data_IF_654183446994
#
_entry.id   IF_654183446994
#
_cell.length_a   1.000
_cell.length_b   1.000
_cell.length_c   1.000
_cell.angle_alpha   90.00
_cell.angle_beta   90.00
_cell.angle_gamma   90.00
#
_symmetry.space_group_name_H-M   'P 1'
#
loop_
_entity.id
_entity.type
_entity.pdbx_description
1 polymer ?
#
# COMPACT_ATOMS: atom_id res chain seq x y z
N UNK A 1 10.77 -75.39 -12.79
CA UNK A 1 12.01 -75.37 -13.38
C UNK A 1 13.03 -74.25 -12.50
N UNK A 2 14.38 -74.17 -12.72
CA UNK A 2 15.12 -73.61 -12.53
C UNK A 2 16.00 -72.74 -13.83
N UNK A 3 15.99 -71.44 -13.74
CA UNK A 3 17.71 -70.46 -14.47
C UNK A 3 17.13 -69.45 -14.58
N UNK A 4 17.88 -68.49 -13.97
CA UNK A 4 19.41 -67.85 -13.79
C UNK A 4 19.34 -66.74 -14.83
N UNK A 5 19.84 -65.69 -13.97
CA UNK A 5 20.48 -64.39 -14.38
C UNK A 5 20.41 -63.34 -15.23
N UNK A 6 20.50 -61.94 -14.93
CA UNK A 6 21.12 -60.89 -14.98
C UNK A 6 20.34 -59.96 -16.49
N UNK A 7 20.48 -58.61 -15.59
CA UNK A 7 21.52 -57.53 -16.23
C UNK A 7 20.55 -56.18 -16.76
N UNK A 8 20.75 -55.29 -16.27
CA UNK A 8 20.83 -53.33 -16.49
C UNK A 8 19.88 -52.84 -16.22
N UNK A 9 19.58 -52.14 -14.80
CA UNK A 9 20.33 -50.52 -14.56
C UNK A 9 19.39 -49.75 -15.82
N UNK A 10 18.98 -48.69 -15.16
CA UNK A 10 18.28 -47.48 -15.80
C UNK A 10 18.06 -46.54 -14.87
N UNK A 11 18.82 -45.90 -13.87
CA UNK A 11 19.12 -44.72 -12.98
C UNK A 11 19.29 -43.47 -14.02
N UNK A 12 18.37 -42.71 -14.15
CA UNK A 12 18.35 -41.95 -14.90
C UNK A 12 18.68 -40.39 -13.79
N UNK A 13 19.20 -39.16 -14.06
CA UNK A 13 20.04 -38.03 -13.55
C UNK A 13 19.84 -38.08 -11.99
N UNK A 14 21.94 -37.79 -12.05
CA UNK A 14 22.41 -37.26 -11.17
C UNK A 14 22.71 -35.74 -11.45
N UNK A 15 22.60 -34.89 -10.76
CA UNK A 15 23.10 -33.82 -10.44
C UNK A 15 23.66 -33.31 -8.78
N UNK A 16 24.47 -34.18 -8.40
CA UNK A 16 26.13 -33.84 -7.81
C UNK A 16 25.42 -32.44 -6.73
N UNK A 17 25.78 -32.71 -5.60
CA UNK A 17 26.87 -32.45 -4.75
C UNK A 17 27.75 -30.63 -4.33
N UNK A 18 27.75 -30.49 -3.71
CA UNK A 18 27.66 -30.58 -1.93
C UNK A 18 27.13 -29.14 -1.69
N UNK A 19 27.30 -29.11 -0.19
CA UNK A 19 27.11 -27.84 0.77
C UNK A 19 28.77 -27.73 1.47
N UNK A 20 29.15 -26.27 1.43
CA UNK A 20 30.09 -26.07 2.56
C UNK A 20 29.77 -24.30 3.29
N UNK A 21 29.33 -24.08 4.22
CA UNK A 21 29.61 -23.56 5.09
C UNK A 21 30.90 -22.64 5.49
N UNK A 22 29.80 -21.74 6.68
CA UNK A 22 30.69 -20.46 6.99
C UNK A 22 31.78 -19.30 6.76
N UNK A 23 31.19 -18.08 6.73
CA UNK A 23 31.98 -16.98 7.69
C UNK A 23 31.20 -16.29 8.31
N UNK A 24 31.11 -15.86 9.61
CA UNK A 24 30.84 -14.23 9.65
C UNK A 24 31.90 -13.77 9.41
N UNK A 25 32.07 -12.35 9.61
CA UNK A 25 33.05 -11.29 10.26
C UNK A 25 32.87 -9.47 9.95
N UNK A 26 32.47 -9.17 10.67
CA UNK A 26 33.09 -7.64 10.78
C UNK A 26 32.64 -6.44 9.82
N UNK A 27 31.69 -5.56 9.82
CA UNK A 27 32.00 -4.04 10.18
C UNK A 27 33.10 -3.07 9.61
N UNK A 28 32.82 -2.28 9.13
CA UNK A 28 33.19 -0.66 8.49
C UNK A 28 33.67 -0.73 7.24
N UNK A 29 34.29 0.46 6.78
CA UNK A 29 33.31 1.12 5.94
C UNK A 29 33.63 2.01 4.63
N UNK A 30 33.23 2.81 4.41
CA UNK A 30 33.10 3.43 3.07
C UNK A 30 33.89 3.37 1.59
N UNK A 31 33.37 2.73 0.36
CA UNK A 31 34.23 2.23 -0.64
C UNK A 31 33.04 2.91 -2.10
N UNK A 32 33.15 4.03 -2.19
CA UNK A 32 32.35 4.44 -3.01
C UNK A 32 32.74 3.76 -4.57
N UNK A 33 31.90 3.72 -5.46
CA UNK A 33 32.23 3.03 -6.83
C UNK A 33 32.66 4.16 -7.65
N UNK A 34 33.45 3.80 -8.34
CA UNK A 34 33.84 5.07 -9.59
C UNK A 34 32.29 4.91 -10.29
N UNK A 35 31.93 6.04 -10.60
CA UNK A 35 30.65 6.42 -11.47
C UNK A 35 31.12 6.66 -12.67
N UNK A 36 30.31 6.26 -13.75
CA UNK A 36 30.60 6.12 -14.77
C UNK A 36 30.90 8.03 -15.80
N UNK A 37 32.29 7.83 -15.88
CA UNK A 37 32.72 9.41 -16.28
C UNK A 37 31.75 10.12 -17.54
N UNK A 38 31.18 10.51 -17.60
CA UNK A 38 30.63 11.78 -18.73
C UNK A 38 29.59 11.76 -19.34
N UNK A 39 28.43 11.78 -18.12
CA UNK A 39 26.77 11.99 -18.05
C UNK A 39 26.84 13.40 -17.42
N UNK A 40 26.93 14.41 -17.92
CA UNK A 40 26.34 16.09 -17.37
C UNK A 40 25.01 15.81 -16.37
N UNK A 41 25.19 15.60 -14.85
CA UNK A 41 24.82 15.14 -13.96
C UNK A 41 24.10 16.93 -14.08
N UNK A 42 23.40 17.79 -14.76
CA UNK A 42 22.46 19.12 -14.59
C UNK A 42 20.91 18.67 -14.29
N UNK A 43 20.91 18.29 -12.69
CA UNK A 43 19.02 18.15 -12.68
C UNK A 43 18.05 19.07 -12.86
N UNK A 44 17.66 19.12 -13.55
CA UNK A 44 16.39 20.04 -14.42
C UNK A 44 15.88 20.86 -12.88
N UNK A 45 15.82 22.16 -13.06
CA UNK A 45 15.79 23.01 -12.18
C UNK A 45 14.39 23.40 -12.24
N UNK A 46 13.72 23.31 -10.58
CA UNK A 46 12.16 23.41 -11.04
C UNK A 46 12.36 25.11 -10.11
N UNK A 47 11.00 25.94 -10.71
CA UNK A 47 10.75 26.99 -10.45
C UNK A 47 9.58 26.76 -9.86
N UNK A 48 8.55 27.54 -9.15
CA UNK A 48 7.67 26.74 -8.24
C UNK A 48 6.65 28.13 -8.28
N UNK A 49 5.53 28.09 -8.72
CA UNK A 49 4.59 29.54 -7.86
C UNK A 49 3.51 29.10 -7.22
N UNK A 50 3.15 29.42 -5.71
CA UNK A 50 1.81 28.76 -5.31
C UNK A 50 0.91 29.72 -5.15
N UNK A 51 -0.08 29.55 -6.15
CA UNK A 51 -1.18 30.30 -6.05
C UNK A 51 -2.45 29.99 -5.26
N UNK A 52 -2.69 30.53 -4.10
CA UNK A 52 -3.50 30.67 -2.75
C UNK A 52 -4.03 32.04 -2.99
N UNK A 53 -5.63 31.83 -3.28
CA UNK A 53 -6.18 33.02 -3.15
C UNK A 53 -6.70 32.86 -1.18
N UNK A 54 -6.54 33.10 -0.38
CA UNK A 54 -7.43 32.87 1.02
C UNK A 54 -8.66 34.10 1.38
N UNK A 55 -8.35 35.28 0.29
CA UNK A 55 -9.58 36.06 0.09
C UNK A 55 -11.12 35.81 -0.26
N UNK A 56 -11.08 34.73 -0.89
CA UNK A 56 -12.52 34.44 -1.67
C UNK A 56 -13.01 32.83 -0.30
N UNK A 57 -12.28 31.93 -0.17
CA UNK A 57 -13.33 30.78 0.23
C UNK A 57 -11.56 30.00 0.84
N UNK A 58 -11.56 29.84 2.25
CA UNK A 58 -10.75 29.28 3.10
C UNK A 58 -10.68 27.53 2.81
N UNK A 59 -11.91 26.90 2.14
CA UNK A 59 -11.96 25.67 1.96
C UNK A 59 -10.92 25.34 0.31
N UNK A 60 -11.15 26.63 0.05
CA UNK A 60 -10.61 26.33 -1.50
C UNK A 60 -9.20 25.61 -2.06
N UNK A 61 -9.43 24.96 -3.14
CA UNK A 61 -8.40 24.12 -3.49
C UNK A 61 -6.83 24.90 -3.45
N UNK A 62 -5.63 24.77 -3.14
CA UNK A 62 -4.60 25.72 -3.50
C UNK A 62 -4.45 25.09 -4.95
N UNK A 63 -3.46 25.97 -5.55
CA UNK A 63 -2.95 25.32 -7.01
C UNK A 63 -1.14 25.92 -6.74
N UNK A 64 -0.72 24.85 -6.85
CA UNK A 64 0.87 24.76 -7.02
C UNK A 64 1.04 24.41 -8.78
N UNK A 65 1.69 25.63 -9.09
CA UNK A 65 1.81 25.89 -10.49
C UNK A 65 3.56 25.68 -10.40
N UNK A 66 3.51 25.15 -11.44
CA UNK A 66 5.29 24.32 -11.62
C UNK A 66 6.12 24.87 -12.59
N UNK A 67 6.80 25.42 -12.68
CA UNK A 67 7.81 25.69 -14.29
C UNK A 67 9.09 25.02 -14.33
N UNK A 68 9.10 23.60 -14.37
CA UNK A 68 10.11 23.14 -15.53
C UNK A 68 11.18 23.23 -16.44
N UNK A 69 12.90 23.44 -15.85
CA UNK A 69 13.24 24.20 -17.11
C UNK A 69 14.72 23.09 -16.65
N UNK A 70 15.25 22.65 -18.28
CA UNK A 70 16.36 22.20 -18.43
C UNK A 70 17.20 22.38 -19.79
N UNK A 71 18.25 22.39 -19.69
CA UNK A 71 18.71 22.06 -21.21
C UNK A 71 19.06 21.42 -22.01
N UNK A 72 18.78 20.17 -20.87
CA UNK A 72 19.31 18.53 -21.37
C UNK A 72 17.93 17.79 -21.72
N UNK A 73 16.85 17.88 -21.01
CA UNK A 73 15.93 17.30 -21.57
C UNK A 73 15.01 17.50 -22.32
N UNK A 74 13.85 17.14 -23.04
CA UNK A 74 13.11 17.26 -23.93
C UNK A 74 11.87 17.46 -22.58
N UNK A 75 11.57 18.81 -22.58
CA UNK A 75 10.01 18.71 -21.63
C UNK A 75 8.74 19.09 -21.89
N UNK A 76 8.72 19.06 -23.94
CA UNK A 76 7.21 18.67 -24.23
C UNK A 76 6.17 17.83 -23.50
N UNK A 77 6.82 16.77 -22.88
CA UNK A 77 5.53 16.16 -22.31
C UNK A 77 6.89 15.55 -20.92
N UNK A 78 6.43 15.40 -19.77
CA UNK A 78 6.73 14.97 -18.45
C UNK A 78 5.82 14.49 -17.56
N UNK A 79 6.03 14.04 -16.66
CA UNK A 79 5.50 13.65 -15.69
C UNK A 79 6.09 14.45 -14.42
N UNK A 80 5.40 14.74 -13.38
CA UNK A 80 5.74 15.28 -11.73
C UNK A 80 4.90 14.18 -10.91
N UNK A 81 5.50 13.91 -10.42
CA UNK A 81 5.08 13.30 -8.77
C UNK A 81 5.41 14.05 -7.42
N UNK A 82 4.05 14.31 -7.13
CA UNK A 82 3.98 14.75 -5.66
C UNK A 82 3.95 14.00 -4.91
N UNK A 83 5.05 14.10 -3.66
CA UNK A 83 4.79 13.17 -2.38
C UNK A 83 5.21 14.07 -1.50
N UNK A 84 4.31 13.65 -0.51
CA UNK A 84 3.90 14.46 1.20
C UNK A 84 4.12 13.10 2.16
N UNK A 85 4.61 13.46 2.72
CA UNK A 85 4.58 12.80 4.67
C UNK A 85 3.67 13.14 5.20
N UNK A 86 2.72 11.71 5.74
CA UNK A 86 1.60 12.05 6.19
C UNK A 86 2.22 12.58 7.97
N UNK A 87 3.01 12.28 8.03
CA UNK A 87 3.36 11.95 9.38
C UNK A 87 3.51 13.64 10.38
N UNK A 88 2.51 13.21 11.65
CA UNK A 88 2.76 14.63 12.27
C UNK A 88 4.08 14.30 12.95
N UNK A 89 4.99 15.91 13.27
CA UNK A 89 6.10 15.44 14.49
C UNK A 89 5.89 15.05 15.69
N UNK A 90 6.51 13.94 15.94
CA UNK A 90 6.51 13.07 17.10
C UNK A 90 5.54 11.87 16.88
N UNK A 91 5.18 11.55 15.68
CA UNK A 91 4.56 10.15 15.11
C UNK A 91 5.35 9.53 14.16
N UNK A 92 6.36 8.15 14.59
CA UNK A 92 6.69 8.09 13.36
C UNK A 92 6.39 6.52 12.36
N UNK A 93 6.37 6.86 11.18
CA UNK A 93 5.71 6.06 10.21
C UNK A 93 4.61 6.44 9.62
N UNK A 94 5.05 7.64 8.99
CA UNK A 94 3.19 7.96 7.82
C UNK A 94 3.74 7.46 6.45
N UNK A 95 2.57 7.15 5.68
CA UNK A 95 2.17 6.86 4.59
C UNK A 95 2.79 7.64 3.48
N UNK A 96 2.95 7.49 2.44
CA UNK A 96 3.21 8.88 1.20
C UNK A 96 2.11 8.71 0.34
N UNK A 97 1.44 10.29 0.55
CA UNK A 97 0.73 10.81 -0.58
C UNK A 97 1.20 11.11 -1.56
N UNK A 98 0.93 10.52 -2.95
CA UNK A 98 1.14 10.92 -4.10
C UNK A 98 0.53 11.37 -5.20
N UNK A 99 0.60 12.08 -6.01
CA UNK A 99 -0.35 12.28 -6.64
C UNK A 99 0.36 12.20 -8.86
N UNK A 100 0.57 11.80 -9.35
CA UNK A 100 1.20 12.05 -10.71
C UNK A 100 0.25 13.00 -11.53
N UNK A 101 0.79 14.62 -11.87
CA UNK A 101 0.15 15.59 -13.45
C UNK A 101 1.41 15.07 -14.70
N UNK A 102 1.01 14.93 -15.43
CA UNK A 102 1.30 15.24 -16.83
C UNK A 102 1.82 16.85 -16.74
N UNK A 103 2.71 17.29 -17.40
CA UNK A 103 3.17 18.49 -18.22
C UNK A 103 3.53 18.46 -19.27
N UNK A 104 3.24 19.87 -19.61
CA UNK A 104 3.33 20.41 -21.45
C UNK A 104 3.63 21.90 -21.33
N UNK A 105 5.14 21.59 -22.28
CA UNK A 105 5.90 22.45 -22.41
C UNK A 105 6.68 23.44 -21.23
N UNK A 106 7.13 22.18 -20.58
CA UNK A 106 7.92 22.70 -19.04
C UNK A 106 7.22 23.31 -18.47
N UNK A 107 5.35 22.95 -18.29
CA UNK A 107 4.60 23.43 -17.18
C UNK A 107 3.95 22.83 -16.74
N UNK A 108 3.69 22.60 -15.55
CA UNK A 108 2.89 21.43 -14.65
C UNK A 108 1.91 22.32 -13.19
N UNK A 109 0.36 21.80 -13.75
CA UNK A 109 -0.22 22.37 -12.39
C UNK A 109 -0.45 20.84 -11.86
N UNK A 110 -0.52 21.31 -10.18
CA UNK A 110 -1.09 20.37 -9.39
C UNK A 110 -2.09 21.39 -8.11
N UNK A 111 -2.92 20.83 -8.31
CA UNK A 111 -4.34 20.99 -7.60
C UNK A 111 -4.41 20.34 -6.52
N UNK A 112 -4.07 20.73 -4.89
CA UNK A 112 -4.37 20.49 -3.74
C UNK A 112 -5.39 20.74 -3.32
N UNK A 113 -6.39 19.97 -3.18
CA UNK A 113 -7.53 19.95 -2.68
C UNK A 113 -8.09 20.25 -1.34
N UNK A 114 -7.13 20.92 -0.34
CA UNK A 114 -7.37 21.24 1.18
C UNK A 114 -6.48 22.08 1.32
N UNK A 115 -6.54 23.57 2.40
CA UNK A 115 -6.38 24.69 2.32
C UNK A 115 -5.07 24.76 3.13
N UNK A 116 -5.10 24.15 3.95
CA UNK A 116 -4.16 24.51 4.90
C UNK A 116 -2.45 23.70 4.83
N UNK A 117 -1.50 24.01 4.75
CA UNK A 117 0.11 23.33 4.78
C UNK A 117 0.54 24.01 6.31
N UNK A 118 0.39 23.42 7.05
CA UNK A 118 0.85 23.28 8.67
C UNK A 118 2.25 24.15 8.47
N UNK A 119 3.12 24.65 9.25
CA UNK A 119 4.15 24.81 9.25
C UNK A 119 4.95 23.60 9.81
N UNK A 120 5.53 23.16 8.80
CA UNK A 120 6.62 22.06 8.82
C UNK A 120 6.22 20.58 7.89
N UNK A 121 5.33 20.74 7.14
CA UNK A 121 5.04 19.94 5.82
C UNK A 121 6.39 19.30 5.39
N UNK A 122 6.68 18.08 5.33
CA UNK A 122 7.83 17.78 4.26
C UNK A 122 7.25 17.11 3.09
N UNK A 123 7.85 17.39 1.70
CA UNK A 123 6.97 17.13 0.64
C UNK A 123 8.05 17.20 -0.14
N UNK A 124 8.38 16.29 -1.20
CA UNK A 124 9.26 16.49 -2.40
C UNK A 124 8.29 16.53 -3.75
N UNK A 125 9.39 16.59 -4.98
CA UNK A 125 8.62 16.41 -5.78
C UNK A 125 10.11 15.21 -6.76
N UNK A 126 9.09 14.34 -8.07
CA UNK A 126 10.55 13.55 -8.53
C UNK A 126 9.53 14.17 -10.28
N UNK A 127 10.06 14.71 -10.97
CA UNK A 127 9.94 14.83 -12.62
C UNK A 127 10.76 13.63 -12.71
N UNK A 128 9.55 13.43 -14.01
CA UNK A 128 10.42 11.91 -15.11
C UNK A 128 10.05 13.33 -16.29
N UNK A 129 11.26 12.40 -17.46
CA UNK A 129 11.04 12.86 -18.30
C UNK A 129 12.38 12.26 -19.29
N UNK A 130 11.49 11.83 -20.50
CA UNK A 130 12.45 11.01 -21.32
C UNK A 130 13.01 9.76 -20.65
N UNK A 131 12.45 8.92 -19.40
CA UNK A 131 13.29 8.22 -18.60
C UNK A 131 14.03 8.63 -17.38
N UNK A 132 13.89 9.83 -17.70
CA UNK A 132 14.64 10.22 -16.62
C UNK A 132 14.15 10.36 -15.34
N UNK A 133 14.38 10.22 -14.06
CA UNK A 133 14.10 10.63 -12.93
C UNK A 133 14.80 11.54 -11.89
N UNK A 134 14.17 12.50 -11.77
CA UNK A 134 14.65 13.41 -10.78
C UNK A 134 13.72 13.59 -9.78
N UNK A 135 14.66 13.45 -7.96
CA UNK A 135 14.05 14.03 -6.99
C UNK A 135 14.74 15.30 -7.23
N UNK A 136 13.62 16.05 -6.48
CA UNK A 136 13.43 17.66 -6.12
C UNK A 136 13.80 18.01 -4.80
N UNK A 137 14.79 17.78 -3.73
CA UNK A 137 14.72 17.37 -2.20
C UNK A 137 14.37 19.02 -1.91
N UNK A 138 13.08 18.48 -0.83
CA UNK A 138 12.38 19.60 -0.13
C UNK A 138 12.26 20.75 -0.75
N UNK A 139 10.93 20.95 -0.84
CA UNK A 139 10.82 22.89 -1.08
C UNK A 139 10.99 23.53 0.85
N UNK A 140 12.01 22.65 2.08
CA UNK A 140 12.20 23.15 2.80
C UNK A 140 12.77 25.06 3.04
N UNK A 141 12.70 25.61 1.33
CA UNK A 141 12.87 26.63 1.56
C UNK A 141 11.78 27.39 0.55
N UNK A 142 10.54 26.56 0.60
CA UNK A 142 9.61 27.06 0.26
C UNK A 142 9.49 28.78 1.47
N UNK A 143 9.85 30.01 1.19
CA UNK A 143 9.17 30.92 2.00
C UNK A 143 7.43 30.69 1.72
N UNK A 144 7.01 29.80 2.48
CA UNK A 144 5.37 30.02 2.81
C UNK A 144 5.69 31.76 3.78
N UNK A 145 6.20 32.39 3.02
CA UNK A 145 5.80 34.19 3.63
C UNK A 145 4.54 34.10 2.90
N UNK A 146 3.34 32.89 3.56
CA UNK A 146 2.42 33.72 2.79
C UNK A 146 1.66 34.56 3.70
N UNK A 147 1.13 35.72 3.41
CA UNK A 147 0.21 36.38 3.51
C UNK A 147 0.33 37.26 5.05
N UNK A 148 -0.34 38.24 5.10
CA UNK A 148 -0.18 39.18 6.34
C UNK A 148 -0.49 38.47 7.38
N UNK A 149 0.10 38.31 8.39
CA UNK A 149 0.17 37.66 9.62
C UNK A 149 -1.50 36.87 10.27
N UNK A 150 -0.75 35.38 10.06
CA UNK A 150 -1.57 34.62 10.91
C UNK A 150 -1.80 35.00 11.29
N UNK A 151 -3.21 35.36 11.86
CA UNK A 151 -3.61 36.35 13.21
C UNK A 151 -4.73 34.80 13.88
N UNK A 152 -3.83 35.23 15.28
CA UNK A 152 -4.05 33.97 16.41
C UNK A 152 -4.01 34.91 17.56
N UNK A 153 -5.74 35.46 18.30
CA UNK A 153 -5.88 36.60 18.87
C UNK A 153 -5.55 35.89 20.23
N UNK A 154 -5.93 34.41 20.23
CA UNK A 154 -6.02 34.14 21.86
C UNK A 154 -4.38 33.17 22.32
N UNK A 155 -4.14 32.81 20.96
CA UNK A 155 -2.42 32.60 21.29
C UNK A 155 -2.30 31.27 21.41
N UNK A 156 -3.43 30.09 21.12
CA UNK A 156 -3.42 28.89 21.15
C UNK A 156 -2.62 28.13 19.85
N UNK A 157 -2.48 28.81 19.10
CA UNK A 157 -1.69 28.51 18.14
C UNK A 157 -2.54 27.76 16.27
N UNK A 158 -3.82 28.08 16.82
CA UNK A 158 -4.52 28.24 15.32
C UNK A 158 -4.79 29.80 14.98
N UNK A 159 -5.27 29.60 13.46
CA UNK A 159 -5.62 30.71 12.93
C UNK A 159 -6.80 31.04 13.21
N UNK A 160 -7.31 32.29 13.68
CA UNK A 160 -8.57 32.82 13.50
C UNK A 160 -9.39 32.36 12.63
N UNK A 161 -9.17 32.27 11.06
CA UNK A 161 -10.05 31.93 10.16
C UNK A 161 -10.44 30.73 9.70
N UNK A 162 -9.08 29.50 10.26
CA UNK A 162 -9.67 28.26 11.03
C UNK A 162 -10.64 27.85 11.30
N UNK A 163 -10.42 28.53 12.70
CA UNK A 163 -11.57 28.61 13.89
C UNK A 163 -12.40 28.85 13.54
N UNK A 164 -12.93 30.33 12.39
CA UNK A 164 -14.42 30.58 12.27
C UNK A 164 -14.81 30.04 11.43
N UNK A 165 -14.42 29.31 10.00
CA UNK A 165 -14.79 28.35 9.65
C UNK A 165 -15.24 26.83 9.98
N UNK A 166 -14.48 26.51 10.70
CA UNK A 166 -14.91 24.92 11.63
C UNK A 166 -16.23 25.61 12.99
N UNK A 167 -16.04 26.47 13.35
CA UNK A 167 -16.97 27.02 14.21
C UNK A 167 -16.81 27.40 16.02
N UNK A 168 -15.21 27.00 15.63
CA UNK A 168 -14.58 27.55 17.15
C UNK A 168 -14.43 28.79 17.17
N UNK A 169 -14.17 29.60 18.68
CA UNK A 169 -14.11 30.87 19.07
C UNK A 169 -12.80 31.27 18.69
N UNK A 170 -12.55 32.23 18.19
CA UNK A 170 -10.72 33.04 17.53
C UNK A 170 -10.43 33.86 18.67
N UNK A 171 -11.39 34.25 19.72
CA UNK A 171 -10.94 34.67 21.26
C UNK A 171 -11.00 33.65 22.40
N UNK A 172 -10.68 32.28 22.47
CA UNK A 172 -11.00 31.74 23.44
C UNK A 172 -10.49 30.00 23.44
N UNK A 173 -9.15 30.28 23.55
CA UNK A 173 -7.97 29.43 23.23
C UNK A 173 -8.06 28.23 23.87
N UNK A 174 -9.34 27.86 25.21
CA UNK A 174 -9.63 26.53 25.67
C UNK A 174 -10.93 25.63 24.45
N UNK A 175 -10.58 26.17 23.29
CA UNK A 175 -11.41 25.05 22.64
C UNK A 175 -10.63 24.55 21.52
N UNK A 176 -9.07 24.84 21.27
CA UNK A 176 -8.12 24.17 20.94
C UNK A 176 -7.96 22.89 22.03
N UNK A 177 -8.60 22.16 22.52
CA UNK A 177 -8.40 20.71 22.97
C UNK A 177 -9.99 20.23 23.05
N UNK A 178 -10.79 20.82 22.45
CA UNK A 178 -12.21 20.31 22.43
C UNK A 178 -12.35 19.51 21.00
N UNK A 179 -12.68 18.42 21.00
CA UNK A 179 -12.94 17.50 19.84
C UNK A 179 -14.54 17.68 19.69
N UNK A 180 -15.15 18.22 18.68
CA UNK A 180 -16.03 18.57 18.36
C UNK A 180 -17.09 17.18 16.97
N UNK A 181 -16.08 16.59 16.59
CA UNK A 181 -16.42 15.54 15.82
C UNK A 181 -16.41 13.97 16.45
N UNK A 182 -15.76 13.45 17.50
CA UNK A 182 -15.97 12.79 18.23
C UNK A 182 -14.59 11.50 17.74
N UNK A 183 -13.54 11.83 17.14
CA UNK A 183 -12.81 10.96 16.53
C UNK A 183 -11.71 10.70 17.69
N UNK A 184 -11.30 11.73 18.68
CA UNK A 184 -10.19 11.49 19.21
C UNK A 184 -8.75 12.54 19.11
N UNK A 185 -9.03 13.31 18.21
CA UNK A 185 -8.22 14.95 17.86
C UNK A 185 -9.12 15.82 18.61
N UNK A 186 -7.71 16.63 19.13
CA UNK A 186 -8.19 17.82 19.85
C UNK A 186 -8.42 18.67 18.40
N UNK A 187 -8.84 20.14 18.12
CA UNK A 187 -8.88 20.76 16.92
C UNK A 187 -7.91 21.79 17.26
N UNK A 188 -6.80 21.44 18.15
CA UNK A 188 -5.37 22.04 17.66
C UNK A 188 -4.58 20.77 17.35
N UNK A 189 -4.87 20.06 17.79
CA UNK A 189 -4.40 18.07 16.91
C UNK A 189 -5.06 18.61 15.21
N UNK A 190 -6.27 18.77 15.30
CA UNK A 190 -6.70 18.32 14.25
C UNK A 190 -6.17 19.79 12.71
N UNK A 191 -6.26 20.89 13.66
CA UNK A 191 -5.37 21.73 12.86
C UNK A 191 -3.54 21.61 12.08
N UNK A 192 -2.95 21.08 13.03
CA UNK A 192 -1.54 20.60 12.67
C UNK A 192 -1.63 18.91 12.27
N UNK A 193 -2.90 17.78 11.97
CA UNK A 193 -2.90 16.93 10.99
C UNK A 193 -3.79 17.47 9.83
N UNK A 194 -4.28 18.57 9.58
CA UNK A 194 -5.13 19.00 8.66
C UNK A 194 -6.06 18.38 7.88
N UNK A 195 -6.68 17.66 9.35
CA UNK A 195 -8.23 17.01 9.19
C UNK A 195 -9.26 17.74 9.68
N UNK A 196 -10.07 18.00 9.50
CA UNK A 196 -11.52 18.51 9.95
C UNK A 196 -12.18 18.15 11.76
N UNK A 197 -12.25 19.33 12.44
CA UNK A 197 -12.35 19.44 13.57
C UNK A 197 -14.00 19.02 13.67
N UNK A 198 -15.20 19.11 12.41
CA UNK A 198 -16.11 18.52 12.37
C UNK A 198 -16.33 17.65 11.61
N UNK A 199 -15.58 16.33 10.73
CA UNK A 199 -15.80 15.67 9.94
C UNK A 199 -14.51 14.42 10.63
N UNK A 200 -14.87 13.39 11.24
CA UNK A 200 -14.49 12.80 11.85
C UNK A 200 -13.22 11.66 11.08
N UNK A 201 -13.76 11.44 9.89
CA UNK A 201 -12.92 11.01 8.67
C UNK A 201 -13.15 11.85 7.97
N UNK A 202 -11.78 12.62 7.24
CA UNK A 202 -11.28 13.47 6.79
C UNK A 202 -11.44 13.02 5.01
N UNK A 203 -10.61 12.00 4.59
CA UNK A 203 -10.76 11.44 3.11
C UNK A 203 -12.27 10.88 3.04
N UNK A 204 -12.76 9.82 3.96
CA UNK A 204 -14.16 9.48 3.77
C UNK A 204 -13.75 8.01 3.01
N UNK A 205 -12.55 7.24 3.57
CA UNK A 205 -12.34 5.85 3.37
C UNK A 205 -12.90 4.97 4.43
N UNK A 206 -13.28 5.46 5.49
CA UNK A 206 -14.13 4.48 6.78
C UNK A 206 -13.07 4.17 7.59
N UNK A 207 -11.99 5.28 8.04
CA UNK A 207 -11.36 5.16 9.03
C UNK A 207 -10.90 6.86 9.45
N UNK A 208 -11.08 6.66 11.00
CA UNK A 208 -11.49 8.24 11.91
C UNK A 208 -9.85 8.81 11.80
N UNK A 209 -9.73 9.61 11.68
CA UNK A 209 -8.57 10.99 11.73
C UNK A 209 -7.80 10.56 12.78
N UNK A 210 -8.80 10.18 14.08
CA UNK A 210 -7.62 10.11 14.79
C UNK A 210 -7.28 8.79 15.30
N UNK A 211 -7.64 7.98 14.90
CA UNK A 211 -7.15 6.80 14.71
C UNK A 211 -5.80 6.61 13.50
N UNK A 212 -6.11 7.21 12.50
CA UNK A 212 -4.71 7.28 11.71
C UNK A 212 -4.07 7.96 11.71
N UNK A 213 -3.92 9.12 12.18
CA UNK A 213 -3.16 9.88 12.70
C UNK A 213 -2.55 9.11 14.30
N UNK A 214 -2.81 8.55 14.89
CA UNK A 214 -2.29 7.19 15.96
C UNK A 214 -1.30 6.16 15.70
N UNK A 215 -1.59 5.85 14.21
CA UNK A 215 -1.31 4.37 14.11
C UNK A 215 -0.39 4.82 12.59
N UNK A 216 -0.42 5.83 12.03
CA UNK A 216 0.28 6.51 11.07
C UNK A 216 0.31 5.98 9.63
N UNK A 217 -1.29 5.47 9.53
CA UNK A 217 -1.94 6.19 8.51
C UNK A 217 -2.29 7.93 7.54
N UNK A 218 -2.95 7.61 6.60
CA UNK A 218 -3.03 8.91 6.18
C UNK A 218 -4.31 9.60 6.06
N UNK A 219 -5.02 10.55 6.92
CA UNK A 219 -5.76 11.29 7.08
C UNK A 219 -6.46 12.19 5.77
N UNK A 220 -5.80 12.23 5.01
CA UNK A 220 -6.25 12.68 3.64
C UNK A 220 -5.70 11.73 1.99
N UNK A 221 -5.49 10.56 2.42
CA UNK A 221 -5.39 9.54 1.28
C UNK A 221 -5.94 8.00 1.62
N UNK A 222 -7.18 8.02 0.98
CA UNK A 222 -8.13 6.82 0.71
C UNK A 222 -7.39 5.80 0.92
N UNK A 223 -6.84 4.95 2.34
CA UNK A 223 -5.84 3.94 2.54
C UNK A 223 -6.59 2.57 3.21
N UNK A 224 -7.30 2.64 3.25
CA UNK A 224 -8.36 1.82 4.26
C UNK A 224 -8.15 0.01 3.66
N UNK A 225 -8.46 0.28 2.53
CA UNK A 225 -8.18 -0.88 1.21
C UNK A 225 -6.60 -1.62 1.32
N UNK A 226 -4.96 -0.71 1.94
CA UNK A 226 -4.42 -0.77 1.81
C UNK A 226 -3.69 -1.64 2.55
N UNK A 227 -2.73 -2.28 2.41
CA UNK A 227 -2.01 -3.27 3.48
C UNK A 227 -0.57 -2.96 3.89
N UNK A 228 -0.28 -2.18 4.67
CA UNK A 228 0.55 -1.07 5.17
C UNK A 228 2.20 -2.09 5.46
N UNK A 229 1.76 -3.58 6.44
CA UNK A 229 2.79 -4.56 6.82
C UNK A 229 3.06 -5.71 5.76
N UNK A 230 2.11 -5.76 5.36
CA UNK A 230 2.12 -6.94 4.17
C UNK A 230 1.79 -8.35 5.12
N UNK A 231 1.10 -8.15 6.02
CA UNK A 231 0.54 -9.28 6.44
C UNK A 231 -0.75 -9.98 5.93
N UNK A 232 -1.55 -9.07 4.97
CA UNK A 232 -2.62 -9.83 4.51
C UNK A 232 -3.98 -9.56 5.16
N UNK A 233 -3.72 -8.50 5.98
CA UNK A 233 -5.26 -7.60 7.09
C UNK A 233 -5.05 -6.42 5.69
N UNK A 234 -6.05 -5.73 5.96
CA UNK A 234 -6.09 -4.33 5.25
C UNK A 234 -6.31 -3.43 6.04
N UNK A 235 -5.54 -2.29 6.45
CA UNK A 235 -5.88 -0.76 7.31
C UNK A 235 -7.32 -0.85 7.63
N UNK A 236 -8.07 -0.85 7.10
CA UNK A 236 -9.80 -0.89 7.73
C UNK A 236 -9.92 -1.94 8.36
N UNK A 237 -9.73 -3.35 8.35
CA UNK A 237 -9.43 -4.73 8.69
C UNK A 237 -8.94 -4.50 10.54
N UNK A 238 -7.84 -3.57 10.21
CA UNK A 238 -6.77 -3.76 11.34
C UNK A 238 -7.74 -2.70 12.41
N UNK A 239 -8.18 -1.84 11.63
CA UNK A 239 -9.37 -0.53 12.77
C UNK A 239 -10.27 -0.92 13.23
N UNK A 240 -10.88 -2.29 12.79
CA UNK A 240 -11.97 -2.67 12.89
C UNK A 240 -11.46 -3.70 14.28
N UNK A 241 -10.33 -4.38 14.10
CA UNK A 241 -10.19 -5.52 15.46
C UNK A 241 -9.09 -4.77 16.51
N UNK A 242 -8.73 -3.17 15.87
CA UNK A 242 -7.70 -2.28 16.88
C UNK A 242 -6.28 -3.01 16.95
N UNK A 243 -5.41 -3.41 15.58
CA UNK A 243 -4.89 -3.77 15.50
C UNK A 243 -3.37 -3.05 14.95
N UNK A 244 -2.13 -3.78 14.76
CA UNK A 244 -1.41 -2.15 14.58
C UNK A 244 -1.29 -2.55 13.11
N UNK A 245 -1.26 -1.37 12.00
CA UNK A 245 -1.29 -1.72 10.42
C UNK A 245 0.06 -1.51 9.58
N UNK A 246 1.50 -1.14 10.89
CA UNK A 246 2.49 -1.31 10.33
C UNK A 246 3.55 -2.01 10.99
N UNK A 247 2.66 -3.53 11.71
CA UNK A 247 3.15 -4.19 12.41
C UNK A 247 2.76 -6.12 11.93
N UNK A 248 3.64 -6.39 11.14
CA UNK A 248 3.38 -7.70 10.91
C UNK A 248 3.13 -9.46 11.41
N UNK A 249 3.08 -8.61 12.67
CA UNK A 249 2.87 -9.45 13.65
C UNK A 249 1.52 -9.37 14.25
N UNK A 250 1.31 -7.99 14.33
CA UNK A 250 -0.17 -7.71 15.11
C UNK A 250 -1.93 -7.99 14.23
N UNK A 251 -1.45 -9.23 13.70
CA UNK A 251 -2.53 -9.52 13.00
C UNK A 251 -4.35 -9.50 13.47
N UNK A 252 -4.93 -9.37 12.98
CA UNK A 252 -6.50 -9.68 13.01
C UNK A 252 -6.92 -10.82 12.73
N UNK A 253 -7.33 -11.12 14.04
CA UNK A 253 -8.01 -12.79 14.01
C UNK A 253 -8.97 -12.86 13.03
N UNK A 254 -8.90 -12.39 11.63
CA UNK A 254 -9.87 -12.64 10.30
C UNK A 254 -9.81 -14.39 10.69
N UNK A 255 -11.17 -14.74 10.71
CA UNK A 255 -11.87 -16.17 10.55
C UNK A 255 -11.21 -16.61 8.98
N UNK A 256 -10.95 -17.40 9.23
CA UNK A 256 -10.16 -18.28 7.53
C UNK A 256 -10.99 -18.11 6.76
N UNK A 257 -10.48 -17.33 5.56
CA UNK A 257 -11.62 -16.78 4.50
C UNK A 257 -11.92 -18.01 3.48
N UNK A 258 -11.42 -19.34 3.56
CA UNK A 258 -11.47 -20.59 3.05
C UNK A 258 -13.09 -20.57 3.26
N UNK A 259 -13.72 -20.43 1.74
CA UNK A 259 -15.31 -20.43 1.89
C UNK A 259 -15.47 -22.08 2.15
N UNK A 260 -16.54 -22.09 2.85
CA UNK A 260 -16.97 -23.43 3.21
C UNK A 260 -17.72 -24.24 1.99
N UNK A 261 -17.73 -23.35 0.92
CA UNK A 261 -17.66 -23.98 -0.25
C UNK A 261 -16.69 -24.83 -0.95
N UNK A 262 -15.88 -24.32 -0.60
CA UNK A 262 -14.82 -25.26 -1.09
C UNK A 262 -14.58 -26.16 -0.39
N UNK A 263 -14.53 -26.40 1.02
CA UNK A 263 -14.33 -27.58 2.03
C UNK A 263 -15.76 -28.95 1.32
N UNK A 264 -17.12 -28.12 0.76
CA UNK A 264 -18.24 -28.64 0.43
C UNK A 264 -17.50 -29.54 -0.52
N UNK A 265 -17.15 -28.46 -2.00
CA UNK A 265 -16.83 -29.04 -3.12
C UNK A 265 -15.56 -30.12 -3.04
N UNK A 266 -14.82 -30.07 -2.40
CA UNK A 266 -13.83 -31.21 -1.62
C UNK A 266 -14.60 -32.36 -1.96
N UNK A 267 -15.23 -32.18 -0.65
CA UNK A 267 -16.64 -33.47 -0.09
C UNK A 267 -17.51 -34.16 -1.45
N UNK A 268 -17.81 -33.50 -2.04
CA UNK A 268 -18.28 -33.91 -3.03
C UNK A 268 -17.89 -34.47 -3.94
N UNK A 269 -16.43 -34.10 -4.11
CA UNK A 269 -15.94 -34.22 -5.52
C UNK A 269 -14.88 -35.42 -4.90
N UNK A 270 -14.97 -36.17 -3.86
CA UNK A 270 -14.72 -37.27 -2.88
C UNK A 270 -15.34 -38.13 -2.79
N UNK A 271 -17.02 -38.03 -2.94
CA UNK A 271 -17.87 -38.65 -2.81
C UNK A 271 -17.77 -39.27 -4.12
N UNK A 272 -18.65 -38.49 -5.20
CA UNK A 272 -18.36 -38.70 -6.36
C UNK A 272 -17.71 -39.82 -7.10
N UNK A 273 -16.20 -39.48 -6.59
CA UNK A 273 -15.05 -40.75 -6.87
C UNK A 273 -15.30 -41.69 -6.12
N UNK A 274 -15.57 -41.56 -5.11
CA UNK A 274 -16.08 -42.33 -4.26
C UNK A 274 -17.55 -43.81 -5.03
N UNK A 275 -17.99 -43.16 -5.10
CA UNK A 275 -19.27 -43.87 -6.14
C UNK A 275 -19.03 -44.00 -7.46
N UNK A 276 -18.30 -43.70 -8.06
CA UNK A 276 -17.27 -44.20 -9.10
C UNK A 276 -17.03 -45.43 -8.77
N UNK A 277 -15.94 -45.46 -7.91
CA UNK A 277 -15.01 -46.51 -8.14
C UNK A 277 -15.81 -47.81 -7.14
N UNK A 278 -16.70 -47.67 -6.36
CA UNK A 278 -17.66 -48.55 -5.82
C UNK A 278 -18.43 -48.96 -7.21
N UNK A 279 -18.86 -48.46 -8.21
CA UNK A 279 -19.78 -48.83 -9.24
C UNK A 279 -18.76 -49.45 -10.03
N UNK A 280 -17.13 -49.17 -10.35
CA UNK A 280 -16.11 -50.16 -10.84
C UNK A 280 -15.66 -51.70 -10.16
N UNK A 281 -16.13 -51.10 -8.73
CA UNK A 281 -15.81 -52.78 -8.22
C UNK A 281 -16.82 -53.77 -8.70
N UNK A 282 -18.34 -53.20 -8.62
CA UNK A 282 -19.32 -54.22 -8.87
C UNK A 282 -19.45 -54.38 -10.08
N UNK A 283 -19.17 -53.54 -11.25
CA UNK A 283 -19.36 -54.13 -12.41
C UNK A 283 -17.91 -55.15 -12.73
N UNK A 284 -16.33 -54.76 -12.34
CA UNK A 284 -15.45 -56.07 -12.63
C UNK A 284 -16.05 -57.54 -11.78
N UNK A 285 -16.70 -57.04 -10.45
CA UNK A 285 -17.14 -58.39 -9.87
C UNK A 285 -18.04 -59.29 -10.71
N UNK A 286 -19.06 -58.35 -11.15
CA UNK A 286 -19.81 -59.07 -12.15
C UNK A 286 -19.27 -59.65 -13.40
N UNK A 287 -18.45 -58.96 -13.37
CA UNK A 287 -17.40 -59.97 -14.89
C UNK A 287 -16.89 -61.29 -14.49
N UNK A 288 -16.39 -61.08 -13.65
CA UNK A 288 -15.33 -62.10 -13.42
C UNK A 288 -16.77 -63.30 -12.56
N UNK A 289 -17.93 -63.19 -12.02
CA UNK A 289 -18.95 -64.24 -12.11
C UNK A 289 -19.28 -64.89 -13.52
N UNK A 290 -19.04 -63.87 -14.66
CA UNK A 290 -19.77 -64.36 -15.85
C UNK A 290 -18.68 -65.12 -16.96
N UNK A 291 -17.38 -64.51 -16.49
CA UNK A 291 -16.15 -65.38 -16.92
C UNK A 291 -15.92 -67.01 -16.42
N UNK A 292 -16.39 -67.24 -14.63
CA UNK A 292 -16.10 -67.98 -14.15
C UNK A 292 -17.42 -69.17 -14.66
N UNK A 293 -18.41 -68.41 -14.48
CA UNK A 293 -20.32 -69.09 -15.62
C UNK A 293 -19.59 -69.75 -16.59
N UNK A 294 -18.99 -68.84 -17.48
CA UNK A 294 -19.38 -69.50 -18.81
C UNK A 294 -17.50 -70.74 -19.25
N UNK A 295 -16.42 -70.67 -18.26
CA UNK A 295 -15.47 -72.21 -17.86
C UNK A 295 -16.29 -72.85 -17.68
N UNK A 296 -17.05 -72.83 -16.84
CA UNK A 296 -17.85 -74.44 -16.57
C UNK A 296 -18.66 -75.11 -17.34
N UNK A 297 -18.99 -74.29 -17.79
CA UNK A 297 -20.21 -74.67 -18.76
C UNK A 297 -19.56 -74.94 -20.07
N UNK A 298 -18.28 -74.84 -20.69
CA UNK A 298 -17.46 -75.59 -21.81
C UNK A 298 -16.82 -76.48 -21.28
N UNK A 299 -16.55 -77.20 -19.67
CA UNK A 299 -15.87 -77.72 -19.45
C UNK A 299 -16.51 -79.23 -19.22
N UNK A 300 -17.87 -79.12 -19.14
CA UNK A 300 -19.10 -80.24 -19.48
C UNK A 300 -19.18 -80.58 -20.17
N UNK A 301 -18.84 -80.39 -21.38
CA UNK A 301 -18.82 -81.22 -22.68
C UNK A 301 -17.63 -81.59 -23.09
N UNK A 302 -17.10 -82.82 -22.44
CA UNK A 302 -16.49 -83.51 -23.12
C UNK A 302 -16.90 -85.19 -23.55
N UNK A 303 -17.15 -85.00 -24.56
CA UNK A 303 -17.31 -86.71 -25.48
C UNK A 303 -16.52 -87.79 -24.80
N UNK A 304 -16.30 -88.65 -23.72
CA UNK A 304 -16.58 -89.91 -23.65
C UNK A 304 -16.74 -90.97 -24.36
#
# INVERSE_FOLDING_TARGET
>A
MRALLASRAGVFSLISLTPVLFAAILLHPAGAAPGPSGVSEEVPKVDYQLDYKPELNITAPFTLSLSVYSDDLNLSHFTVRFYMNCTLPGITGGGIFSTEVMGEGGQAKIILHRPFLPFNFSFYLVVVAEGVEVRIPSLSELPVSFLGGVVDKDGDGMDDRWEAVYGLDPLWAGDSEADPDGDGLGAREEYLALTSPTQPDTDSDGLDDGWEVREGTCPFLEDAEADYDGDGATNYQEYIFQTDPRNAESVPDLAPTTPWYYVVAIVVVVLILLIYFVAQMVVNRREEEILTGRERDNESEDPG
#
